data_IF_045224447078
#
_entry.id   IF_045224447078
#
_cell.length_a   1.000
_cell.length_b   1.000
_cell.length_c   1.000
_cell.angle_alpha   90.00
_cell.angle_beta   90.00
_cell.angle_gamma   90.00
#
_symmetry.space_group_name_H-M   'P 1'
#
loop_
_entity.id
_entity.type
_entity.pdbx_description
1 polymer ?
#
# COMPACT_ATOMS: atom_id res chain seq x y z
N UNK A 1 -28.83 47.07 -38.26
CA UNK A 1 -29.88 46.90 -37.58
C UNK A 1 -30.58 45.62 -37.42
N UNK A 2 -31.12 45.92 -36.29
CA UNK A 2 -31.72 44.91 -34.98
C UNK A 2 -30.74 44.42 -34.30
N UNK A 3 -30.37 44.73 -33.09
CA UNK A 3 -30.04 44.28 -31.90
C UNK A 3 -31.20 43.06 -31.49
N UNK A 4 -30.90 41.95 -30.86
CA UNK A 4 -31.38 41.67 -29.67
C UNK A 4 -30.35 41.00 -28.64
N UNK A 5 -30.63 41.63 -27.37
CA UNK A 5 -30.22 41.34 -25.93
C UNK A 5 -31.14 40.61 -25.83
N UNK A 6 -30.82 39.09 -25.59
CA UNK A 6 -31.68 38.22 -24.27
C UNK A 6 -30.74 38.08 -22.72
N UNK A 7 -31.09 38.51 -22.31
CA UNK A 7 -31.06 38.28 -20.54
C UNK A 7 -31.29 37.17 -20.09
N UNK A 8 -30.44 36.13 -19.88
CA UNK A 8 -30.49 35.14 -19.34
C UNK A 8 -30.96 34.98 -17.95
N UNK A 9 -31.41 34.72 -17.00
CA UNK A 9 -31.71 34.78 -15.71
C UNK A 9 -31.31 33.71 -15.20
N UNK A 10 -30.05 33.57 -14.09
CA UNK A 10 -29.40 32.64 -13.16
C UNK A 10 -30.78 32.34 -12.40
N UNK A 11 -31.37 30.92 -12.51
CA UNK A 11 -31.89 30.08 -11.38
C UNK A 11 -30.88 29.10 -10.32
N UNK A 12 -29.91 29.39 -9.50
CA UNK A 12 -29.24 28.34 -8.88
C UNK A 12 -28.40 29.01 -7.88
N UNK A 13 -29.23 28.83 -6.84
CA UNK A 13 -27.72 29.53 -5.76
C UNK A 13 -26.59 28.66 -5.09
N UNK A 14 -25.62 29.04 -4.64
CA UNK A 14 -24.75 28.69 -4.29
C UNK A 14 -24.67 26.65 -3.90
N UNK A 15 -24.67 26.24 -4.69
CA UNK A 15 -24.31 24.84 -4.21
C UNK A 15 -22.33 24.28 -3.90
N UNK A 16 -22.16 24.30 -3.16
CA UNK A 16 -20.78 24.08 -2.18
C UNK A 16 -20.23 22.54 -3.58
N UNK A 17 -18.95 23.32 -4.04
CA UNK A 17 -18.08 22.54 -4.51
C UNK A 17 -17.70 21.16 -3.69
N UNK A 18 -17.67 20.06 -4.48
CA UNK A 18 -17.07 18.96 -3.64
C UNK A 18 -15.75 18.84 -3.70
N UNK A 19 -15.07 18.89 -2.47
CA UNK A 19 -13.81 18.73 -2.19
C UNK A 19 -13.21 18.21 -3.04
N UNK A 20 -12.31 18.53 -3.70
CA UNK A 20 -10.93 17.71 -4.25
C UNK A 20 -9.98 17.67 -3.43
N UNK A 21 -10.12 16.01 -2.47
CA UNK A 21 -9.22 15.30 -2.14
C UNK A 21 -8.16 14.77 -2.42
N UNK A 22 -7.25 14.49 -3.96
CA UNK A 22 -6.62 14.24 -4.36
C UNK A 22 -4.77 14.21 -4.10
N UNK A 23 -4.84 13.37 -2.67
CA UNK A 23 -3.39 13.23 -2.14
C UNK A 23 -4.11 12.14 -1.15
N UNK A 24 -3.33 10.94 -1.05
CA UNK A 24 -3.46 10.00 -0.44
C UNK A 24 -2.77 11.14 1.13
N UNK A 25 -4.16 10.82 2.15
CA UNK A 25 -3.97 11.47 3.20
C UNK A 25 -3.94 10.42 4.18
N UNK A 26 -2.70 9.38 4.71
CA UNK A 26 -2.95 8.66 5.71
C UNK A 26 -2.93 9.51 6.73
N UNK A 27 -4.16 9.68 7.31
CA UNK A 27 -4.26 10.86 8.70
C UNK A 27 -4.08 9.71 9.74
N UNK A 28 -3.01 9.82 10.27
CA UNK A 28 -2.36 9.16 11.53
C UNK A 28 -2.73 10.61 12.76
N UNK A 29 -4.15 10.33 13.49
CA UNK A 29 -4.65 11.36 14.28
C UNK A 29 -3.97 10.25 15.33
N UNK A 30 -2.76 10.30 15.86
CA UNK A 30 -2.73 9.40 17.06
C UNK A 30 -1.25 10.23 18.51
N UNK A 31 -2.19 10.45 19.62
CA UNK A 31 -1.58 10.59 20.63
C UNK A 31 -0.65 11.70 20.97
N UNK A 32 -0.69 12.21 21.37
CA UNK A 32 -0.33 13.23 22.40
C UNK A 32 -0.99 13.59 24.14
N UNK A 33 -2.46 12.92 23.86
CA UNK A 33 -3.14 13.27 24.56
C UNK A 33 -3.52 12.79 26.02
N UNK A 34 -2.57 11.43 26.09
CA UNK A 34 -3.10 10.17 27.35
C UNK A 34 -1.70 10.17 28.11
N UNK A 35 -1.08 11.49 28.63
CA UNK A 35 -0.10 11.23 29.60
C UNK A 35 -0.64 12.22 30.59
N UNK A 36 -1.51 12.20 30.72
CA UNK A 36 -1.81 12.78 32.11
C UNK A 36 -2.32 12.01 33.06
N UNK A 37 -1.45 11.87 34.31
CA UNK A 37 -2.01 11.73 35.88
C UNK A 37 -2.80 10.77 35.97
N UNK A 38 -2.51 9.01 36.14
CA UNK A 38 -3.20 8.06 36.74
C UNK A 38 -2.79 8.01 38.52
N UNK A 39 -3.29 8.54 39.22
CA UNK A 39 -2.69 8.52 40.87
C UNK A 39 -2.80 7.18 40.86
N UNK A 40 -1.28 6.70 41.32
CA UNK A 40 -0.96 5.49 42.25
C UNK A 40 -1.76 5.22 43.24
N UNK A 41 -3.09 4.39 43.23
CA UNK A 41 -3.40 3.65 44.17
C UNK A 41 -2.52 2.27 44.67
N UNK A 42 -1.60 2.20 45.73
CA UNK A 42 -1.42 1.17 46.19
C UNK A 42 -2.25 0.41 47.13
N UNK A 43 -2.42 -0.74 45.90
CA UNK A 43 -3.56 -2.11 46.75
C UNK A 43 -2.28 -2.69 47.09
N UNK A 44 -2.44 -3.26 48.54
CA UNK A 44 -1.41 -4.06 49.20
C UNK A 44 -1.97 -5.79 48.64
N UNK A 45 -0.85 -6.00 47.93
CA UNK A 45 -0.51 -7.26 47.46
C UNK A 45 -0.41 -8.50 48.65
N UNK A 46 -1.93 -9.21 49.33
CA UNK A 46 -1.57 -10.51 49.99
C UNK A 46 -0.89 -11.61 49.47
N UNK A 47 -0.08 -12.14 49.62
CA UNK A 47 1.43 -13.40 49.34
C UNK A 47 0.21 -14.55 49.17
N UNK A 48 -0.07 -14.63 48.25
CA UNK A 48 -0.77 -16.22 48.05
C UNK A 48 0.62 -16.82 47.20
N UNK A 49 1.28 -17.76 47.53
CA UNK A 49 2.19 -18.55 47.49
C UNK A 49 1.43 -19.97 46.76
N UNK A 50 1.36 -19.66 45.98
CA UNK A 50 1.44 -20.57 44.77
C UNK A 50 2.37 -21.18 43.99
N UNK A 51 2.64 -22.49 44.21
CA UNK A 51 3.67 -23.67 43.61
C UNK A 51 3.29 -23.90 42.94
N UNK A 52 3.76 -22.88 41.56
CA UNK A 52 4.00 -23.19 40.22
C UNK A 52 4.26 -24.37 39.93
N UNK A 53 4.11 -25.19 39.44
CA UNK A 53 4.70 -26.57 38.56
C UNK A 53 4.91 -25.62 37.02
N UNK A 54 6.02 -25.76 36.32
CA UNK A 54 6.37 -25.00 35.31
C UNK A 54 5.59 -25.73 33.71
N UNK A 55 4.80 -25.54 33.55
CA UNK A 55 4.35 -25.54 32.25
C UNK A 55 4.34 -23.89 31.88
N UNK A 56 5.10 -23.78 30.56
CA UNK A 56 4.69 -22.26 30.34
C UNK A 56 3.19 -22.42 29.51
N UNK A 57 2.34 -21.39 29.81
CA UNK A 57 1.21 -21.20 29.09
C UNK A 57 1.64 -21.38 27.65
N UNK A 58 0.61 -21.74 26.58
CA UNK A 58 1.44 -21.77 24.98
C UNK A 58 0.51 -20.05 24.96
N UNK A 59 1.74 -19.46 24.00
CA UNK A 59 1.43 -18.20 23.18
C UNK A 59 0.12 -17.85 22.76
N UNK A 60 -0.23 -16.31 23.22
CA UNK A 60 -1.67 -16.42 22.97
C UNK A 60 -1.53 -15.70 21.73
N UNK A 61 -2.68 -16.61 20.74
CA UNK A 61 -3.27 -16.21 19.50
C UNK A 61 -3.45 -14.85 19.27
N UNK A 62 -3.84 -14.25 17.95
CA UNK A 62 -3.99 -12.14 17.54
C UNK A 62 -5.58 -12.48 18.08
N UNK A 63 -6.16 -13.77 17.30
CA UNK A 63 -7.03 -13.33 16.84
C UNK A 63 -8.17 -13.24 18.81
N UNK A 64 -7.33 -13.84 19.69
CA UNK A 64 -7.73 -13.96 20.99
C UNK A 64 -7.49 -12.57 22.08
N UNK A 65 -6.59 -11.64 21.22
CA UNK A 65 -5.78 -10.53 21.52
C UNK A 65 -6.88 -9.31 21.91
N UNK A 66 -7.16 -8.82 23.43
CA UNK A 66 -8.18 -7.86 23.66
C UNK A 66 -7.58 -6.33 23.63
N UNK A 67 -8.26 -5.39 23.50
CA UNK A 67 -7.43 -3.77 23.60
C UNK A 67 -7.21 -4.07 25.08
N UNK A 68 -6.07 -3.41 24.86
CA UNK A 68 -5.54 -3.03 26.74
C UNK A 68 -4.07 -3.57 26.57
N UNK A 69 -3.69 -3.65 28.05
CA UNK A 69 -2.05 -4.51 28.16
C UNK A 69 -2.16 -5.85 28.25
N UNK A 70 -1.63 -6.14 27.91
CA UNK A 70 -1.55 -7.86 27.87
C UNK A 70 -0.55 -8.09 28.22
N UNK A 71 -0.22 -9.00 29.04
CA UNK A 71 0.25 -9.86 29.94
C UNK A 71 0.67 -11.45 29.37
N UNK A 72 -0.03 -12.04 28.32
CA UNK A 72 0.48 -13.10 27.72
C UNK A 72 1.37 -12.90 26.95
N UNK A 73 2.46 -14.17 26.44
CA UNK A 73 3.04 -14.01 25.44
C UNK A 73 2.62 -14.32 24.09
N UNK A 74 2.85 -13.71 23.01
CA UNK A 74 2.66 -13.65 21.93
C UNK A 74 4.11 -14.20 21.14
N UNK A 75 3.87 -14.85 20.02
CA UNK A 75 4.49 -15.86 19.44
C UNK A 75 4.17 -15.67 17.64
N UNK A 76 5.22 -14.76 17.24
CA UNK A 76 4.57 -14.75 15.90
C UNK A 76 6.04 -14.40 15.25
N UNK A 77 5.48 -14.66 12.89
CA UNK A 77 6.34 -14.70 12.54
C UNK A 77 6.12 -13.39 11.97
N UNK A 78 7.66 -12.46 12.01
CA UNK A 78 7.37 -10.72 11.07
C UNK A 78 7.84 -10.92 9.45
N UNK A 79 6.20 -11.01 8.73
CA UNK A 79 6.33 -10.92 7.78
C UNK A 79 6.52 -9.57 7.08
N UNK A 80 6.24 -8.47 7.20
CA UNK A 80 6.98 -7.36 6.68
C UNK A 80 7.00 -6.09 7.70
N UNK A 81 8.11 -5.16 7.60
CA UNK A 81 7.89 -3.68 8.50
C UNK A 81 8.41 -2.96 6.89
N UNK A 82 7.85 -1.20 7.53
CA UNK A 82 8.06 0.09 7.26
C UNK A 82 7.97 0.75 8.12
N UNK A 83 8.45 1.80 7.58
CA UNK A 83 8.62 3.45 8.21
C UNK A 83 6.87 3.95 8.37
N UNK A 84 6.70 4.18 9.68
CA UNK A 84 5.18 4.55 10.03
C UNK A 84 5.62 6.38 9.67
N UNK A 85 5.03 6.94 8.85
CA UNK A 85 5.31 8.68 8.20
C UNK A 85 3.78 9.29 8.65
N UNK A 86 3.72 10.41 9.27
CA UNK A 86 2.30 11.52 8.88
C UNK A 86 3.16 12.40 7.72
N UNK A 87 2.23 12.55 6.59
CA UNK A 87 2.33 13.41 5.57
C UNK A 87 1.95 14.86 6.24
N UNK A 88 3.52 15.75 5.98
CA UNK A 88 3.38 17.23 6.00
C UNK A 88 3.39 17.77 4.73
N UNK A 89 2.71 18.58 4.38
CA UNK A 89 2.63 19.68 3.13
C UNK A 89 4.31 19.98 2.66
N UNK A 90 4.72 19.64 1.70
CA UNK A 90 5.60 20.33 1.09
C UNK A 90 7.31 19.49 1.92
N UNK A 91 7.22 18.42 2.82
CA UNK A 91 8.30 17.85 3.19
C UNK A 91 8.10 16.10 3.51
N UNK A 92 9.22 15.70 3.67
CA UNK A 92 9.31 13.95 3.84
C UNK A 92 8.28 13.72 4.48
N UNK A 93 7.59 14.59 5.11
CA UNK A 93 6.87 13.63 6.50
C UNK A 93 7.39 13.33 7.70
N UNK A 94 6.53 13.59 8.83
CA UNK A 94 7.22 13.29 10.06
C UNK A 94 7.37 11.87 10.49
N UNK A 95 8.27 11.39 10.83
CA UNK A 95 8.50 9.68 10.93
C UNK A 95 7.92 9.38 12.57
N UNK A 96 6.97 8.49 12.56
CA UNK A 96 5.96 8.39 13.95
C UNK A 96 6.86 7.23 14.29
N UNK A 97 7.31 5.91 13.57
CA UNK A 97 7.49 5.15 14.46
C UNK A 97 7.72 3.71 12.82
N UNK A 98 7.75 2.62 13.45
CA UNK A 98 7.65 1.52 12.32
C UNK A 98 6.35 0.30 12.60
N UNK A 99 5.98 -0.08 11.80
CA UNK A 99 4.43 -0.69 11.29
C UNK A 99 5.49 -2.05 11.07
N UNK A 100 4.65 -3.00 11.00
CA UNK A 100 4.77 -4.50 10.81
C UNK A 100 3.48 -4.91 10.68
N UNK A 101 3.56 -6.00 9.78
CA UNK A 101 2.28 -7.12 9.44
C UNK A 101 3.50 -8.47 10.13
N UNK A 102 2.47 -9.24 10.89
CA UNK A 102 2.81 -10.34 11.74
C UNK A 102 1.95 -11.33 11.37
N UNK A 103 2.43 -12.51 11.48
CA UNK A 103 1.21 -14.00 11.63
C UNK A 103 1.64 -14.98 12.84
N UNK A 104 0.86 -15.46 13.41
CA UNK A 104 0.48 -16.46 14.19
C UNK A 104 0.53 -17.58 13.85
N UNK A 105 0.52 -18.87 14.73
CA UNK A 105 0.76 -20.03 14.36
C UNK A 105 -0.55 -20.55 13.92
N UNK A 106 -1.80 -19.74 14.07
CA UNK A 106 -3.13 -20.58 12.87
C UNK A 106 -2.89 -19.25 11.62
N UNK A 107 -2.08 -18.31 11.31
CA UNK A 107 -2.08 -17.73 10.32
C UNK A 107 -3.07 -16.18 10.40
N UNK A 108 -3.26 -16.27 11.85
CA UNK A 108 -4.26 -14.78 11.69
C UNK A 108 -2.90 -13.92 11.29
N UNK A 109 -3.40 -12.63 10.94
CA UNK A 109 -2.45 -11.34 10.40
C UNK A 109 -2.94 -10.29 11.40
N UNK A 110 -1.82 -9.84 11.93
CA UNK A 110 -1.88 -8.64 12.80
C UNK A 110 -1.35 -7.33 12.56
N UNK A 111 -1.23 -5.96 12.91
CA UNK A 111 -0.15 -5.26 12.73
C UNK A 111 -0.03 -5.00 13.98
N UNK A 112 1.47 -4.78 13.90
CA UNK A 112 2.37 -4.28 15.03
C UNK A 112 2.80 -2.67 15.26
N UNK A 113 3.40 -1.82 15.79
CA UNK A 113 3.23 -0.69 15.72
C UNK A 113 4.63 -0.28 16.86
N UNK A 114 6.15 0.05 16.36
CA UNK A 114 7.27 0.51 17.67
C UNK A 114 7.52 1.80 17.20
N UNK A 115 6.85 2.51 18.29
CA UNK A 115 6.92 4.54 18.73
C UNK A 115 8.00 4.21 18.11
N UNK A 116 8.24 5.82 17.33
CA UNK A 116 10.28 6.70 16.94
C UNK A 116 10.90 6.56 17.98
N UNK A 117 10.26 6.66 19.43
CA UNK A 117 11.08 6.78 20.73
C UNK A 117 11.78 5.34 20.92
N UNK A 118 11.36 4.11 20.24
CA UNK A 118 11.77 2.71 20.91
C UNK A 118 12.32 2.03 19.20
N UNK A 119 12.28 3.10 18.33
CA UNK A 119 12.76 2.70 17.31
C UNK A 119 14.50 2.12 17.22
N UNK A 120 15.32 2.71 17.64
CA UNK A 120 16.66 2.84 17.97
C UNK A 120 17.08 1.82 18.58
N UNK A 121 16.22 0.74 19.64
CA UNK A 121 16.35 -0.31 20.43
C UNK A 121 15.80 -1.65 19.41
N UNK A 122 15.11 -1.35 18.63
CA UNK A 122 14.51 -2.50 17.84
C UNK A 122 14.84 -2.67 16.46
N UNK A 123 14.56 -1.52 16.03
CA UNK A 123 15.44 -1.70 14.55
C UNK A 123 16.32 -2.64 13.69
N UNK A 124 17.47 -2.75 14.56
CA UNK A 124 18.30 -3.28 13.74
C UNK A 124 18.70 -5.09 14.27
N UNK A 125 17.66 -4.93 14.98
CA UNK A 125 17.37 -6.67 15.07
C UNK A 125 15.83 -7.09 14.74
N UNK A 126 14.92 -6.46 13.53
CA UNK A 126 14.20 -6.37 12.83
C UNK A 126 14.69 -7.32 11.74
N UNK A 127 14.64 -8.53 11.39
CA UNK A 127 14.55 -9.36 10.27
C UNK A 127 13.08 -10.22 9.80
N UNK A 128 12.99 -9.97 8.39
CA UNK A 128 12.01 -10.16 7.78
C UNK A 128 11.79 -12.17 7.57
N UNK A 129 10.64 -12.35 8.08
CA UNK A 129 10.69 -14.11 8.36
C UNK A 129 11.29 -14.63 9.32
N UNK A 130 11.66 -13.71 9.95
CA UNK A 130 11.92 -14.17 11.65
C UNK A 130 10.84 -14.12 12.45
N UNK A 131 11.23 -15.42 13.24
CA UNK A 131 10.05 -15.38 14.76
C UNK A 131 10.50 -14.65 16.06
N UNK A 132 9.65 -13.90 16.69
CA UNK A 132 9.51 -12.98 17.90
C UNK A 132 8.82 -13.59 18.77
N UNK A 133 9.33 -13.38 19.91
CA UNK A 133 8.74 -13.78 20.93
C UNK A 133 8.04 -12.46 21.88
N UNK A 134 7.04 -11.59 21.68
CA UNK A 134 6.97 -10.63 22.43
C UNK A 134 5.71 -10.61 24.13
N UNK A 135 6.58 -10.22 25.25
CA UNK A 135 5.80 -10.26 25.77
C UNK A 135 5.26 -8.87 26.64
N UNK A 136 4.39 -8.03 27.25
CA UNK A 136 3.98 -6.95 28.15
C UNK A 136 3.91 -5.83 26.53
N UNK A 137 2.88 -5.98 26.10
CA UNK A 137 2.59 -5.79 24.98
C UNK A 137 1.05 -4.59 25.09
N UNK A 138 1.00 -4.03 24.53
CA UNK A 138 -0.31 -2.79 24.60
C UNK A 138 -0.94 -2.95 23.20
N UNK A 139 -2.39 -3.35 23.25
CA UNK A 139 -3.01 -3.55 22.15
C UNK A 139 -4.12 -2.39 22.56
N UNK A 140 -4.32 -1.57 20.78
CA UNK A 140 -4.99 -1.30 20.89
C UNK A 140 -6.02 -0.81 19.47
N UNK A 141 -7.52 0.03 19.46
CA UNK A 141 -7.96 -0.61 18.01
C UNK A 141 -7.38 0.76 17.43
N UNK A 142 -7.42 -0.18 15.85
CA UNK A 142 -6.92 0.63 14.74
C UNK A 142 -7.74 1.77 14.29
N UNK A 143 -6.64 2.92 14.30
CA UNK A 143 -7.67 4.13 13.61
C UNK A 143 -7.06 4.63 12.03
N UNK A 144 -6.66 3.64 12.22
CA UNK A 144 -6.29 3.82 10.40
C UNK A 144 -7.12 3.25 9.75
N UNK A 145 -7.10 4.23 8.38
CA UNK A 145 -7.59 4.51 7.05
C UNK A 145 -7.76 2.78 6.47
N UNK A 146 -6.44 2.74 5.90
CA UNK A 146 -6.44 1.44 5.42
C UNK A 146 -5.73 0.29 6.51
N UNK A 147 -6.29 -0.92 5.97
CA UNK A 147 -6.16 -2.20 7.01
C UNK A 147 -4.96 -3.33 6.02
N UNK A 148 -3.64 -4.10 6.82
CA UNK A 148 -2.76 -4.32 5.98
C UNK A 148 -3.17 -5.88 6.65
N UNK A 149 -3.90 -6.09 7.98
CA UNK A 149 -4.26 -7.16 8.59
C UNK A 149 -5.94 -7.68 8.99
N UNK A 150 -6.00 -8.88 9.38
CA UNK A 150 -7.18 -9.58 9.32
C UNK A 150 -7.96 -8.48 10.94
N UNK A 151 -6.90 -8.51 11.96
CA UNK A 151 -7.02 -7.76 12.88
C UNK A 151 -7.49 -6.43 13.03
N UNK A 152 -8.43 -6.05 13.36
CA UNK A 152 -8.56 -4.20 13.70
C UNK A 152 -8.05 -4.05 15.03
N UNK A 153 -6.95 -4.88 15.46
CA UNK A 153 -5.94 -4.46 16.54
C UNK A 153 -4.73 -4.03 16.48
N UNK A 154 -3.50 -2.73 16.35
CA UNK A 154 -2.63 -2.33 16.25
C UNK A 154 -1.56 -3.28 17.26
N UNK A 155 -1.12 -3.93 17.96
CA UNK A 155 0.19 -4.71 18.73
C UNK A 155 0.86 -3.60 19.14
N UNK A 156 1.07 -2.81 20.06
CA UNK A 156 2.13 -1.69 20.27
C UNK A 156 3.15 -2.03 21.04
N UNK A 157 4.46 -2.04 20.78
CA UNK A 157 5.25 -2.43 21.48
C UNK A 157 5.87 -0.76 22.77
N UNK A 158 5.55 -1.25 23.73
CA UNK A 158 5.68 -0.11 24.78
C UNK A 158 7.40 -0.20 25.54
N UNK A 159 7.53 0.67 26.61
CA UNK A 159 8.66 1.20 27.44
C UNK A 159 8.77 -0.65 28.19
N UNK A 160 7.29 -1.33 28.14
CA UNK A 160 7.51 -2.51 29.56
C UNK A 160 7.99 -3.52 28.41
N UNK A 161 7.15 -3.66 27.36
CA UNK A 161 7.69 -4.76 26.33
C UNK A 161 8.85 -5.67 26.31
N UNK A 162 9.08 -6.61 26.29
CA UNK A 162 9.87 -7.14 26.18
C UNK A 162 10.22 -8.39 24.48
N UNK A 163 10.51 -7.82 23.84
CA UNK A 163 10.60 -8.45 22.30
C UNK A 163 11.91 -9.01 22.29
N UNK A 164 12.45 -10.57 22.02
CA UNK A 164 13.17 -11.04 21.48
C UNK A 164 13.27 -11.73 20.03
N UNK A 165 14.03 -12.10 19.11
CA UNK A 165 14.38 -13.03 17.92
C UNK A 165 14.81 -14.57 18.90
N UNK A 166 13.69 -15.67 18.01
CA UNK A 166 13.80 -17.01 18.35
C UNK A 166 15.21 -17.16 17.49
N UNK A 167 16.12 -18.32 17.98
CA UNK A 167 16.90 -18.45 17.29
C UNK A 167 16.89 -19.40 16.36
N UNK A 168 15.48 -20.78 16.36
CA UNK A 168 15.18 -21.33 15.74
C UNK A 168 13.88 -21.56 14.65
N UNK A 169 13.41 -22.16 13.65
CA UNK A 169 12.55 -21.91 13.16
C UNK A 169 11.24 -22.45 13.55
N UNK A 170 9.95 -21.70 14.12
CA UNK A 170 9.52 -22.92 14.64
C UNK A 170 8.50 -23.20 14.08
N UNK A 171 8.06 -24.92 13.63
CA UNK A 171 7.63 -25.57 12.85
C UNK A 171 5.84 -25.09 12.54
N UNK A 172 5.18 -24.66 11.77
CA UNK A 172 3.08 -24.71 12.11
C UNK A 172 3.35 -23.09 11.90
N UNK A 173 4.16 -21.96 11.98
CA UNK A 173 3.68 -20.44 11.55
C UNK A 173 4.35 -20.29 10.19
N UNK A 174 3.57 -20.24 9.87
CA UNK A 174 3.05 -19.89 7.96
C UNK A 174 4.53 -18.92 7.69
N UNK A 175 5.02 -19.27 6.39
CA UNK A 175 6.04 -18.11 5.88
C UNK A 175 5.75 -16.78 5.23
N UNK A 176 4.47 -16.48 4.84
CA UNK A 176 3.74 -16.36 4.14
C UNK A 176 1.98 -16.15 4.18
N UNK A 177 1.17 -15.25 4.15
CA UNK A 177 0.19 -15.42 3.98
C UNK A 177 -0.23 -14.07 3.26
N UNK A 178 -1.46 -14.36 2.07
CA UNK A 178 -1.97 -13.45 0.77
C UNK A 178 -3.13 -13.18 0.59
N UNK A 179 -3.47 -12.30 0.69
CA UNK A 179 -5.06 -11.71 0.24
C UNK A 179 -5.40 -11.12 -1.30
N UNK A 180 -5.28 -12.32 -1.78
CA UNK A 180 -5.51 -12.14 -3.06
C UNK A 180 -6.84 -11.94 -3.41
N UNK A 181 -7.41 -10.74 -4.33
CA UNK A 181 -8.38 -10.52 -5.09
C UNK A 181 -8.74 -10.82 -6.34
N UNK A 182 -9.73 -10.77 -6.92
CA UNK A 182 -10.24 -10.61 -8.24
C UNK A 182 -10.49 -9.04 -8.89
N UNK A 183 -10.86 -8.88 -9.87
CA UNK A 183 -10.92 -7.71 -10.29
C UNK A 183 -12.43 -6.96 -9.96
N UNK A 184 -13.45 -7.53 -9.99
CA UNK A 184 -14.39 -7.54 -9.90
C UNK A 184 -14.64 -6.70 -7.84
N UNK A 185 -13.58 -7.42 -6.97
CA UNK A 185 -13.39 -7.35 -5.65
C UNK A 185 -12.98 -5.53 -5.33
N UNK A 186 -11.97 -5.35 -6.60
CA UNK A 186 -11.23 -4.15 -6.39
C UNK A 186 -12.28 -2.87 -7.04
N UNK A 187 -12.90 -3.18 -8.14
CA UNK A 187 -14.02 -2.28 -8.46
C UNK A 187 -14.75 -2.12 -7.55
N UNK A 188 -15.44 -3.30 -6.43
CA UNK A 188 -16.48 -2.87 -5.84
C UNK A 188 -15.85 -1.58 -4.49
N UNK A 189 -14.44 -1.98 -4.19
CA UNK A 189 -13.93 -1.20 -3.41
C UNK A 189 -13.18 -0.20 -3.81
N UNK A 190 -13.29 0.00 -4.93
CA UNK A 190 -12.40 1.49 -5.72
C UNK A 190 -12.72 2.58 -5.11
N UNK A 191 -11.85 3.86 -4.46
CA UNK A 191 -11.93 4.96 -4.01
C UNK A 191 -12.73 4.53 -1.94
N UNK A 192 -12.51 3.53 -1.86
CA UNK A 192 -13.03 3.19 -0.74
C UNK A 192 -11.93 3.34 0.59
N UNK A 193 -12.32 3.59 1.52
CA UNK A 193 -11.23 2.93 2.49
C UNK A 193 -11.61 1.91 3.34
N UNK A 194 -10.14 1.20 3.91
CA UNK A 194 -11.11 -0.09 4.35
C UNK A 194 -9.57 -0.97 4.11
N UNK A 195 -9.99 -2.20 3.98
CA UNK A 195 -8.83 -3.30 3.77
C UNK A 195 -7.85 -3.17 2.67
N UNK A 196 -6.59 -3.45 2.61
CA UNK A 196 -6.11 -3.41 1.24
C UNK A 196 -5.87 -5.10 1.45
N UNK A 197 -5.73 -5.52 -0.04
CA UNK A 197 -5.71 -6.12 -0.36
C UNK A 197 -4.64 -6.46 -1.49
N UNK A 198 -4.34 -7.74 -2.46
CA UNK A 198 -2.98 -8.40 -2.90
C UNK A 198 -3.87 -8.81 -4.30
N UNK A 199 -3.05 -8.32 -5.29
CA UNK A 199 -2.53 -8.71 -6.97
C UNK A 199 -2.08 -9.77 -7.13
N UNK A 200 -2.30 -10.55 -8.30
CA UNK A 200 -1.37 -11.36 -8.55
C UNK A 200 -1.91 -11.38 -10.56
N UNK A 201 -1.01 -11.63 -11.08
CA UNK A 201 -1.53 -11.61 -12.18
C UNK A 201 -0.11 -11.32 -13.42
N UNK A 202 -0.42 -11.88 -14.77
CA UNK A 202 1.01 -11.97 -15.61
C UNK A 202 1.10 -10.60 -16.58
N UNK A 203 2.15 -10.37 -15.67
CA UNK A 203 2.72 -8.53 -16.12
C UNK A 203 2.79 -9.01 -17.66
N UNK A 204 2.42 -7.78 -18.37
CA UNK A 204 2.59 -7.54 -19.97
C UNK A 204 3.23 -6.21 -20.29
N UNK A 205 3.04 -5.22 -19.54
CA UNK A 205 4.14 -3.99 -19.82
C UNK A 205 4.65 -3.74 -18.49
N UNK A 206 6.24 -2.68 -18.85
CA UNK A 206 6.40 -1.82 -17.60
C UNK A 206 6.91 -0.51 -18.21
N UNK A 207 6.01 0.22 -17.70
CA UNK A 207 6.42 1.74 -18.32
C UNK A 207 6.17 1.63 -19.68
N UNK A 208 5.20 1.32 -20.24
CA UNK A 208 4.51 0.97 -21.52
C UNK A 208 5.23 0.31 -22.10
N UNK A 209 6.54 -0.33 -21.98
CA UNK A 209 6.91 -0.69 -22.81
C UNK A 209 6.74 -2.55 -22.67
N UNK A 210 7.03 -3.15 -23.74
CA UNK A 210 6.77 -4.67 -23.89
C UNK A 210 8.16 -5.06 -23.38
N UNK A 211 7.84 -6.35 -22.55
CA UNK A 211 8.75 -7.28 -21.91
C UNK A 211 9.75 -8.20 -22.62
N UNK A 212 9.17 -8.29 -24.36
CA UNK A 212 10.16 -8.98 -25.25
C UNK A 212 11.33 -8.02 -25.54
N UNK A 213 11.53 -6.89 -24.94
CA UNK A 213 12.65 -5.86 -25.11
C UNK A 213 13.36 -5.65 -23.97
N UNK A 214 13.10 -6.55 -23.18
CA UNK A 214 13.62 -6.38 -21.66
C UNK A 214 14.18 -5.38 -20.97
N UNK A 215 12.97 -3.91 -20.84
CA UNK A 215 13.88 -2.81 -20.60
C UNK A 215 14.94 -2.63 -19.23
N UNK A 216 15.43 -2.13 -19.38
CA UNK A 216 17.06 -2.12 -18.32
C UNK A 216 16.29 -0.79 -17.77
N UNK A 217 15.78 -1.17 -16.21
CA UNK A 217 14.47 -0.40 -15.15
C UNK A 217 15.38 0.47 -14.33
N UNK A 218 16.75 0.09 -14.24
CA UNK A 218 17.88 0.96 -12.92
C UNK A 218 18.95 1.57 -13.84
N UNK A 219 18.41 2.69 -13.89
CA UNK A 219 19.45 3.72 -14.93
C UNK A 219 20.54 4.69 -13.91
N UNK A 220 21.52 4.86 -14.03
CA UNK A 220 22.23 5.83 -13.36
C UNK A 220 21.47 7.67 -12.58
N UNK A 221 20.23 7.30 -13.36
CA UNK A 221 19.73 9.05 -13.28
C UNK A 221 18.40 8.60 -12.88
N UNK A 222 17.99 7.53 -11.76
CA UNK A 222 16.38 7.16 -11.42
C UNK A 222 16.53 7.46 -9.92
N UNK A 223 17.04 7.98 -9.61
CA UNK A 223 16.91 9.54 -8.85
C UNK A 223 15.95 10.41 -8.57
N UNK A 224 15.33 10.12 -9.59
CA UNK A 224 13.92 11.31 -10.23
C UNK A 224 12.71 10.12 -10.30
N UNK A 225 12.88 9.09 -11.01
CA UNK A 225 11.61 8.37 -10.58
C UNK A 225 11.24 7.25 -9.83
N UNK A 226 10.65 7.75 -8.87
CA UNK A 226 10.19 7.04 -7.55
C UNK A 226 9.24 6.49 -7.77
N UNK A 227 8.18 5.98 -9.64
CA UNK A 227 7.40 5.04 -9.34
C UNK A 227 7.75 4.47 -11.20
N UNK A 228 7.10 3.14 -10.81
CA UNK A 228 7.14 2.49 -12.00
C UNK A 228 5.69 2.06 -12.17
N UNK A 229 5.16 2.22 -13.45
CA UNK A 229 3.83 1.59 -13.57
C UNK A 229 3.66 0.20 -14.63
N UNK A 230 3.01 -0.55 -14.26
CA UNK A 230 2.85 -2.26 -14.78
C UNK A 230 1.64 -2.13 -15.17
N UNK A 231 1.41 -3.15 -16.12
CA UNK A 231 0.04 -3.42 -16.45
C UNK A 231 0.10 -4.62 -16.49
N UNK A 232 -1.03 -5.35 -15.43
CA UNK A 232 -0.86 -7.04 -15.44
C UNK A 232 -2.32 -7.11 -15.56
N UNK A 233 -2.46 -8.45 -16.46
CA UNK A 233 -3.54 -9.42 -16.86
C UNK A 233 -4.25 -10.12 -15.90
N UNK A 234 -5.05 -9.92 -15.43
CA UNK A 234 -5.63 -11.11 -14.26
C UNK A 234 -6.32 -12.45 -14.58
N UNK A 235 -6.31 -13.24 -14.12
CA UNK A 235 -7.03 -14.61 -14.67
C UNK A 235 -8.41 -14.46 -15.25
N UNK A 236 -8.72 -13.79 -14.61
CA UNK A 236 -10.60 -13.73 -14.92
C UNK A 236 -10.94 -12.20 -15.06
N UNK A 237 -9.97 -11.52 -15.18
CA UNK A 237 -10.14 -10.12 -15.65
C UNK A 237 -9.39 -9.36 -16.72
N UNK A 238 -9.51 -7.86 -16.70
CA UNK A 238 -9.22 -6.90 -18.09
C UNK A 238 -7.34 -6.49 -17.44
N UNK A 239 -6.23 -6.11 -18.40
CA UNK A 239 -5.79 -5.75 -18.03
C UNK A 239 -5.52 -4.78 -16.92
N UNK A 240 -4.92 -4.90 -15.55
CA UNK A 240 -5.33 -3.30 -14.90
C UNK A 240 -3.27 -3.01 -14.66
N UNK A 241 -3.69 -1.24 -14.40
CA UNK A 241 -2.62 -0.79 -14.42
C UNK A 241 -2.11 -0.61 -12.93
N UNK A 242 -0.93 -0.89 -12.51
CA UNK A 242 -0.81 -0.74 -11.14
C UNK A 242 0.64 0.06 -10.94
N UNK A 243 0.53 0.81 -10.15
CA UNK A 243 1.48 1.94 -9.58
C UNK A 243 1.97 1.40 -8.60
N UNK A 244 3.21 1.52 -8.58
CA UNK A 244 4.20 1.09 -7.64
C UNK A 244 4.86 2.43 -7.32
N UNK A 245 5.34 2.88 -6.22
CA UNK A 245 5.50 3.88 -5.47
C UNK A 245 6.87 3.40 -4.69
N UNK A 246 7.97 4.32 -4.60
CA UNK A 246 8.96 4.41 -3.97
C UNK A 246 9.79 3.09 -3.40
N UNK A 247 9.29 2.42 -2.01
CA UNK A 247 10.41 1.46 -2.55
C UNK A 247 9.86 -0.03 -3.17
N UNK A 248 8.63 -0.24 -2.71
CA UNK A 248 7.93 -1.55 -4.26
C UNK A 248 8.19 -1.46 -5.29
N UNK A 249 8.46 0.43 -5.97
CA UNK A 249 9.22 0.61 -7.17
C UNK A 249 10.69 0.21 -7.24
N UNK A 250 11.26 0.51 -6.38
CA UNK A 250 12.78 0.08 -6.16
C UNK A 250 12.95 -1.25 -5.86
N UNK A 251 11.74 -2.00 -4.84
CA UNK A 251 12.20 -3.31 -5.13
C UNK A 251 11.64 -4.44 -6.63
N UNK A 252 10.87 -3.72 -6.76
CA UNK A 252 10.44 -3.90 -8.53
C UNK A 252 11.60 -3.75 -9.37
N UNK A 253 11.91 -2.76 -9.33
CA UNK A 253 13.36 -2.64 -10.57
C UNK A 253 14.50 -3.77 -10.12
N UNK A 254 14.78 -3.88 -9.29
CA UNK A 254 16.10 -4.23 -8.32
C UNK A 254 15.83 -5.84 -8.55
N UNK A 255 14.63 -6.86 -8.64
CA UNK A 255 14.20 -7.83 -8.50
C UNK A 255 13.90 -8.42 -10.42
N UNK A 256 13.53 -7.33 -11.02
CA UNK A 256 13.13 -7.22 -12.39
C UNK A 256 14.94 -7.92 -13.62
N UNK A 257 15.72 -6.56 -12.77
CA UNK A 257 16.71 -6.46 -14.17
C UNK A 257 17.81 -7.83 -12.99
N UNK A 258 17.75 -8.33 -11.85
CA UNK A 258 18.67 -9.42 -11.38
C UNK A 258 17.90 -10.87 -11.83
N UNK A 259 16.81 -10.82 -12.33
CA UNK A 259 16.10 -12.03 -12.90
C UNK A 259 17.07 -12.27 -14.28
N UNK A 260 16.61 -13.86 -14.40
CA UNK A 260 17.52 -14.20 -15.73
C UNK A 260 17.24 -14.25 -16.93
N UNK A 261 15.52 -14.44 -16.52
CA UNK A 261 14.72 -14.67 -17.89
C UNK A 261 13.83 -13.37 -17.24
N UNK A 262 13.33 -12.69 -18.55
CA UNK A 262 12.01 -11.80 -18.33
C UNK A 262 11.52 -12.42 -17.53
N UNK A 263 10.56 -11.39 -16.56
CA UNK A 263 9.47 -11.92 -15.32
C UNK A 263 8.06 -11.87 -16.27
N UNK A 264 7.67 -13.01 -15.64
CA UNK A 264 6.26 -13.14 -16.30
C UNK A 264 4.95 -13.11 -15.73
N UNK A 265 5.16 -13.58 -14.33
CA UNK A 265 4.03 -13.04 -13.23
C UNK A 265 4.55 -12.39 -12.23
N UNK A 266 3.53 -11.33 -11.60
CA UNK A 266 4.22 -10.00 -10.32
C UNK A 266 2.53 -10.43 -10.03
N UNK A 267 3.32 -10.72 -8.45
CA UNK A 267 2.62 -10.12 -7.20
C UNK A 267 3.01 -9.18 -6.62
N UNK A 268 1.72 -8.34 -6.34
CA UNK A 268 2.15 -6.98 -5.43
C UNK A 268 0.95 -7.17 -4.03
N UNK A 269 1.29 -6.72 -3.25
CA UNK A 269 0.43 -6.63 -1.66
C UNK A 269 0.09 -5.63 -1.57
N UNK A 270 -1.04 -5.62 -0.67
CA UNK A 270 -1.55 -4.13 0.16
C UNK A 270 -1.74 -3.08 -0.94
N UNK A 271 -2.20 -3.47 -1.94
CA UNK A 271 -2.60 -2.20 -3.31
C UNK A 271 -3.72 -1.82 -2.76
N UNK A 272 -3.84 -0.13 -3.12
CA UNK A 272 -4.93 0.51 -2.93
C UNK A 272 -6.10 0.90 -4.43
N UNK A 273 -7.17 0.35 -4.48
CA UNK A 273 -7.74 0.38 -5.70
C UNK A 273 -8.03 1.65 -6.11
N UNK A 274 -8.21 2.72 -6.73
CA UNK A 274 -8.42 4.09 -7.15
C UNK A 274 -8.68 3.91 -8.62
N UNK A 275 -9.60 5.36 -8.91
CA UNK A 275 -10.00 5.38 -10.25
C UNK A 275 -9.44 6.43 -10.77
N UNK A 276 -8.55 6.65 -11.50
CA UNK A 276 -7.63 7.50 -12.41
C UNK A 276 -8.38 7.82 -13.70
N UNK A 277 -8.86 9.16 -13.97
CA UNK A 277 -9.83 8.95 -15.14
C UNK A 277 -10.61 7.85 -15.56
N UNK A 278 -11.46 7.54 -14.73
CA UNK A 278 -12.48 6.79 -14.97
C UNK A 278 -12.50 5.23 -14.83
N UNK A 279 -11.32 4.93 -14.92
CA UNK A 279 -10.55 3.91 -14.69
C UNK A 279 -10.22 3.36 -14.01
N UNK A 280 -10.59 1.78 -13.33
CA UNK A 280 -9.47 1.62 -12.06
C UNK A 280 -8.17 0.85 -12.14
N UNK A 281 -7.57 1.43 -11.14
CA UNK A 281 -6.00 1.57 -11.35
C UNK A 281 -5.98 0.81 -9.92
N UNK A 282 -5.07 0.10 -9.40
CA UNK A 282 -4.29 0.06 -8.11
C UNK A 282 -2.97 0.88 -7.78
N UNK A 283 -2.76 1.52 -6.80
CA UNK A 283 -1.62 1.97 -6.24
C UNK A 283 -0.97 1.15 -5.00
N UNK A 284 0.48 1.04 -4.93
CA UNK A 284 0.93 0.57 -3.83
C UNK A 284 1.11 1.69 -2.83
N UNK A 285 1.19 1.12 -1.33
CA UNK A 285 0.98 1.59 -0.38
C UNK A 285 2.74 1.41 0.37
N UNK A 286 3.30 2.31 1.77
CA UNK A 286 4.55 1.94 2.17
C UNK A 286 4.76 -0.03 2.63
N UNK A 287 3.30 -0.26 2.82
CA UNK A 287 3.54 -1.71 3.16
C UNK A 287 3.47 -2.90 1.76
N UNK A 288 3.35 -1.99 0.95
CA UNK A 288 3.42 -2.94 -0.66
C UNK A 288 4.95 -4.18 -0.64
N UNK A 289 4.81 -5.28 -0.87
CA UNK A 289 5.92 -5.92 -1.44
C UNK A 289 5.52 -6.26 -2.65
N UNK A 290 6.77 -6.61 -3.49
CA UNK A 290 6.85 -7.24 -4.89
C UNK A 290 7.29 -8.94 -4.48
N UNK A 291 6.53 -10.12 -5.67
CA UNK A 291 7.60 -11.15 -5.86
C UNK A 291 6.81 -10.98 -7.25
N UNK A 292 7.94 -11.93 -8.20
CA UNK A 292 8.32 -12.58 -9.21
C UNK A 292 8.02 -13.79 -9.61
N UNK A 293 7.49 -14.58 -10.28
CA UNK A 293 7.57 -16.37 -10.64
C UNK A 293 7.57 -17.22 -9.76
N UNK A 294 8.84 -17.40 -9.18
CA UNK A 294 8.95 -18.66 -8.27
C UNK A 294 9.15 -17.93 -6.58
N UNK A 295 9.03 -16.82 -6.42
CA UNK A 295 9.15 -16.27 -5.53
C UNK A 295 8.27 -17.06 -4.39
N UNK A 296 6.67 -16.82 -4.59
CA UNK A 296 5.76 -17.54 -3.57
C UNK A 296 4.59 -18.41 -4.15
N UNK A 297 3.97 -18.84 -3.13
CA UNK A 297 3.24 -19.67 -3.85
C UNK A 297 1.77 -19.40 -5.09
N UNK A 298 1.64 -18.29 -4.64
CA UNK A 298 0.48 -17.33 -5.32
C UNK A 298 1.10 -17.16 -6.90
N UNK A 299 2.45 -16.76 -7.19
CA UNK A 299 2.60 -16.54 -8.44
C UNK A 299 3.67 -18.19 -9.13
N UNK A 300 3.83 -19.16 -8.39
CA UNK A 300 3.88 -20.19 -9.20
C UNK A 300 2.41 -20.73 -9.14
N UNK A 301 1.44 -21.17 -9.00
CA UNK A 301 0.38 -21.40 -9.21
C UNK A 301 0.18 -20.66 -10.02
N UNK A 302 -0.32 -19.53 -10.13
CA UNK A 302 -0.19 -18.50 -11.77
C UNK A 302 0.28 -18.66 -12.98
N UNK A 303 2.12 -18.94 -12.55
CA UNK A 303 2.94 -19.69 -13.86
C UNK A 303 2.35 -20.92 -14.45
N UNK A 304 1.93 -21.71 -13.31
CA UNK A 304 1.69 -23.04 -13.71
C UNK A 304 -0.38 -22.93 -14.90
N UNK A 305 -0.87 -22.00 -14.30
CA UNK A 305 -2.17 -22.16 -14.90
C UNK A 305 -1.69 -21.32 -16.21
N UNK A 306 -0.84 -20.53 -16.29
CA UNK A 306 -0.34 -19.97 -17.51
C UNK A 306 -0.06 -21.02 -18.46
N UNK A 307 0.82 -21.77 -18.31
CA UNK A 307 1.45 -22.92 -19.15
C UNK A 307 0.09 -24.32 -19.44
N UNK A 308 -0.81 -24.45 -18.89
CA UNK A 308 -1.76 -25.18 -18.84
C UNK A 308 -2.87 -24.36 -19.92
N UNK A 309 -2.61 -23.15 -19.66
CA UNK A 309 -3.61 -22.49 -20.49
C UNK A 309 -3.26 -21.30 -21.14
N UNK A 310 -2.85 -22.13 -22.42
CA UNK A 310 -1.84 -21.01 -23.50
C UNK A 310 -2.95 -19.84 -24.24
N UNK A 311 -4.05 -20.31 -24.40
CA UNK A 311 -4.89 -19.53 -24.90
C UNK A 311 -5.28 -18.07 -23.89
N UNK A 312 -5.12 -17.73 -22.95
CA UNK A 312 -4.86 -17.18 -21.87
C UNK A 312 -3.39 -16.00 -22.20
N UNK A 313 -2.79 -16.62 -22.92
CA UNK A 313 -1.01 -15.52 -22.88
C UNK A 313 -1.66 -14.81 -23.89
N UNK A 314 -2.20 -15.38 -25.31
CA UNK A 314 -3.21 -14.49 -26.20
C UNK A 314 -4.25 -13.63 -26.08
N UNK A 315 -5.09 -13.92 -25.22
CA UNK A 315 -6.08 -13.13 -24.31
C UNK A 315 -5.31 -11.53 -24.13
N UNK A 316 -4.38 -11.02 -24.82
CA UNK A 316 -4.21 -9.39 -24.64
C UNK A 316 -5.38 -9.20 -25.49
N UNK A 317 -6.71 -8.75 -24.21
CA UNK A 317 -7.36 -7.71 -24.97
C UNK A 317 -6.06 -6.14 -25.90
N UNK A 318 -5.89 -5.86 -26.95
CA UNK A 318 -5.23 -4.86 -27.36
C UNK A 318 -5.57 -3.68 -26.13
N UNK A 319 -5.32 -3.91 -24.79
CA UNK A 319 -5.37 -2.32 -24.42
C UNK A 319 -4.50 -1.59 -25.38
N UNK A 320 -5.10 -0.40 -26.09
CA UNK A 320 -5.27 -0.08 -27.10
C UNK A 320 -3.90 0.58 -26.41
N UNK A 321 -2.74 0.40 -26.32
CA UNK A 321 -1.54 1.13 -26.14
C UNK A 321 -1.32 2.09 -26.66
N UNK A 322 -2.21 3.26 -26.32
CA UNK A 322 -2.18 4.80 -26.56
C UNK A 322 -0.54 4.69 -25.97
N UNK A 323 0.09 4.43 -27.15
CA UNK A 323 1.99 4.80 -26.84
C UNK A 323 1.36 6.51 -26.34
N UNK A 324 1.66 7.13 -25.19
CA UNK A 324 1.91 8.55 -25.09
C UNK A 324 2.69 8.93 -25.04
N UNK A 325 2.57 9.68 -26.35
CA UNK A 325 3.32 10.63 -26.48
C UNK A 325 3.98 11.67 -26.00
N UNK A 326 5.48 11.53 -26.08
CA UNK A 326 5.78 12.32 -24.80
C UNK A 326 6.12 13.64 -25.83
N UNK A 327 5.11 14.98 -25.26
CA UNK A 327 5.13 16.09 -25.94
C UNK A 327 5.25 17.33 -24.60
N UNK A 328 5.54 18.73 -24.98
CA UNK A 328 6.10 19.57 -24.55
C UNK A 328 4.22 20.35 -24.19
N UNK A 329 4.57 20.70 -23.25
CA UNK A 329 3.25 21.69 -22.45
C UNK A 329 2.65 22.28 -23.77
N UNK A 330 3.64 23.16 -24.83
CA UNK A 330 3.41 23.52 -26.08
C UNK A 330 2.22 23.20 -26.81
N UNK A 331 3.00 21.87 -27.26
CA UNK A 331 2.41 20.48 -27.98
C UNK A 331 1.27 20.30 -27.84
N UNK A 332 0.68 20.00 -26.56
CA UNK A 332 -0.35 19.25 -25.46
C UNK A 332 -1.14 20.56 -25.95
N UNK A 333 -0.69 21.77 -25.72
CA UNK A 333 -2.04 22.98 -25.81
C UNK A 333 -2.44 23.17 -27.36
N UNK A 334 -1.75 23.32 -27.78
CA UNK A 334 -1.69 23.10 -29.49
C UNK A 334 -2.47 21.88 -30.28
N UNK A 335 -2.47 20.97 -29.25
CA UNK A 335 -3.40 19.70 -29.51
C UNK A 335 -4.63 19.48 -29.39
N UNK A 336 -4.77 20.59 -28.32
CA UNK A 336 -6.36 20.50 -27.53
C UNK A 336 -6.78 21.58 -28.71
N UNK A 337 -6.36 22.49 -29.05
CA UNK A 337 -6.68 23.60 -30.03
C UNK A 337 -7.24 23.15 -31.04
N UNK A 338 -6.61 22.32 -31.71
CA UNK A 338 -7.11 21.40 -33.25
C UNK A 338 -8.06 20.33 -33.32
N UNK A 339 -8.29 19.71 -32.02
CA UNK A 339 -9.01 18.89 -32.09
C UNK A 339 -10.71 18.70 -31.57
N UNK A 340 -11.80 18.22 -32.09
CA UNK A 340 -12.83 18.18 -31.52
C UNK A 340 -12.45 17.02 -30.54
N UNK A 341 -13.31 17.00 -29.17
CA UNK A 341 -12.43 16.28 -27.82
C UNK A 341 -12.67 14.62 -27.97
N UNK A 342 -11.43 14.36 -28.63
CA UNK A 342 -11.30 13.04 -28.08
C UNK A 342 -10.41 12.24 -27.11
N UNK A 343 -10.57 12.08 -26.23
CA UNK A 343 -9.92 10.90 -25.16
C UNK A 343 -8.25 10.95 -25.11
N UNK A 344 -7.19 11.91 -25.31
CA UNK A 344 -5.68 11.27 -25.37
C UNK A 344 -4.49 11.88 -24.54
N UNK A 345 -3.83 10.76 -24.46
CA UNK A 345 -3.05 10.55 -23.01
C UNK A 345 -1.56 11.01 -23.26
N UNK A 346 -1.06 12.28 -22.72
CA UNK A 346 0.57 12.54 -23.52
C UNK A 346 0.94 12.62 -21.83
N UNK A 347 2.43 12.05 -22.00
CA UNK A 347 3.43 12.15 -21.17
C UNK A 347 4.13 13.40 -21.48
N UNK A 348 4.26 14.46 -20.40
CA UNK A 348 5.47 15.61 -20.12
C UNK A 348 6.13 15.35 -19.35
N UNK A 349 7.75 16.22 -19.63
CA UNK A 349 8.13 16.30 -18.74
C UNK A 349 8.80 17.94 -18.94
N UNK A 350 8.35 18.26 -17.38
CA UNK A 350 8.48 19.92 -17.24
C UNK A 350 8.90 20.49 -16.04
N UNK A 351 9.48 21.52 -16.19
CA UNK A 351 10.45 21.97 -14.61
C UNK A 351 9.68 23.09 -14.57
N UNK A 352 8.95 23.06 -12.85
CA UNK A 352 8.46 23.72 -12.24
C UNK A 352 8.82 25.26 -11.97
N UNK A 353 8.66 26.16 -12.89
CA UNK A 353 9.85 27.27 -12.75
C UNK A 353 9.25 28.25 -11.62
N UNK A 354 7.54 27.99 -10.73
CA UNK A 354 6.93 28.96 -9.91
C UNK A 354 5.84 28.59 -9.55
N UNK A 355 5.27 28.37 -8.35
CA UNK A 355 4.39 28.01 -7.87
C UNK A 355 3.81 28.95 -6.69
N UNK A 356 2.53 29.53 -7.73
CA UNK A 356 2.11 31.14 -6.62
C UNK A 356 0.96 30.67 -5.47
N UNK A 357 1.83 31.21 -4.68
CA UNK A 357 1.27 30.54 -3.20
C UNK A 357 0.08 31.63 -2.69
N UNK A 358 -1.03 31.19 -1.97
CA UNK A 358 -2.12 32.00 -2.13
C UNK A 358 -3.11 31.70 -2.73
N UNK A 359 -3.39 31.22 -4.21
CA UNK A 359 -4.80 30.92 -5.09
C UNK A 359 -4.60 29.34 -4.98
N UNK A 360 -6.42 29.24 -5.05
CA UNK A 360 -6.49 27.88 -5.24
C UNK A 360 -6.19 27.28 -6.22
N UNK A 361 -5.94 26.16 -6.06
CA UNK A 361 -5.82 24.69 -7.52
C UNK A 361 -6.49 24.56 -7.40
N UNK A 362 -7.47 25.00 -9.44
CA UNK A 362 -8.60 24.57 -9.95
C UNK A 362 -7.85 24.37 -11.34
N UNK A 363 -8.65 23.21 -11.76
CA UNK A 363 -8.54 23.76 -13.57
C UNK A 363 -9.86 23.09 -14.02
N UNK A 364 -10.33 23.76 -15.06
CA UNK A 364 -11.66 24.07 -15.24
C UNK A 364 -11.36 22.48 -15.73
N UNK A 365 -12.65 21.91 -15.74
CA UNK A 365 -12.34 20.65 -16.51
C UNK A 365 -14.06 20.46 -17.30
N UNK A 366 -14.09 19.96 -18.54
CA UNK A 366 -15.54 20.18 -19.11
C UNK A 366 -16.20 18.90 -18.74
N UNK A 367 -17.31 18.67 -18.06
CA UNK A 367 -18.45 18.09 -17.51
C UNK A 367 -18.69 16.68 -18.86
N UNK A 368 -18.73 17.28 -20.37
CA UNK A 368 -19.36 16.94 -21.59
C UNK A 368 -18.47 16.70 -22.53
N UNK A 369 -16.98 16.85 -22.46
CA UNK A 369 -15.74 16.29 -22.87
C UNK A 369 -14.68 15.64 -22.09
#
# INVERSE_FOLDING_TARGET
MCSHQSSIQDPFGPSTPPSASMISRSLFILLPQIVKSIPLIMAKTAKTTAIRTGEASPPLLFRHVSPGPGGSTLEFRLLHFWEARKNVKGGPGILLGIEMLMIDAEGNLAQGFIGQNRRNQYEKELQRGRIYTLTNFYASNSKVMYHVADQRLVICISHASAMSKDEEDIEGILTERFRVHSFLDFEANCDLRGDLHDIVGHLKLVDGQALHQRPVLCTKDDSASRKVMVHLQLKDGPVINVYLWDEAAVSFRLKFDASEATPTVLLVTTVNPKSLGGKLCLISMSSSRVFLDEDVDPTREYLTWLTTNPSATSLVNPVEVVKAETLTISEIAAFLKRQPAKVAYFDCIATIDDVKLGTEWYYIACKDC
#
